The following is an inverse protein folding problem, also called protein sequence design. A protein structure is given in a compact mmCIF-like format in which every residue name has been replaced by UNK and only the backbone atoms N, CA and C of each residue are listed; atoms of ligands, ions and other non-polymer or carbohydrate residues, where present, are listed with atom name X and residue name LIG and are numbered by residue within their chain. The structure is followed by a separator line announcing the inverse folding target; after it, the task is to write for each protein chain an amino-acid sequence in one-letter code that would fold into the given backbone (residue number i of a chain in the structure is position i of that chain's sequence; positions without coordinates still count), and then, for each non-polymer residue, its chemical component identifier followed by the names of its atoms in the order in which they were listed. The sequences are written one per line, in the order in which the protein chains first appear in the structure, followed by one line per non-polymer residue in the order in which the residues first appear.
data_IF_444466184562
#
_entry.id   IF_444466184562
#
_cell.length_a   1.000
_cell.length_b   1.000
_cell.length_c   1.000
_cell.angle_alpha   90.00
_cell.angle_beta   90.00
_cell.angle_gamma   90.00
#
_symmetry.space_group_name_H-M   'P 1'
#
loop_
_entity.id
_entity.type
_entity.pdbx_description
1 polymer ?
#
# COMPACT_ATOMS: atom_id res chain seq x y z
N UNK A 1 23.19 23.31 34.67
CA UNK A 1 22.29 22.29 34.68
C UNK A 1 21.59 22.15 35.70
N UNK A 2 19.93 21.77 35.69
CA UNK A 2 19.19 21.08 34.84
C UNK A 2 17.67 21.66 35.22
N UNK A 3 17.06 22.07 33.52
CA UNK A 3 15.81 22.34 33.63
C UNK A 3 14.88 21.14 33.27
N UNK A 4 13.97 20.98 34.01
CA UNK A 4 12.93 19.62 34.18
C UNK A 4 12.11 19.79 32.89
N UNK A 5 12.30 19.01 31.95
CA UNK A 5 10.98 19.02 30.86
C UNK A 5 10.07 17.92 31.15
N UNK A 6 9.08 18.18 31.69
CA UNK A 6 8.14 17.56 32.06
C UNK A 6 7.11 17.18 30.04
N UNK A 7 7.61 16.05 30.36
CA UNK A 7 6.69 15.80 28.43
C UNK A 7 5.08 15.19 29.00
N UNK A 8 4.68 15.79 28.51
CA UNK A 8 2.80 15.75 28.35
C UNK A 8 2.90 14.60 27.52
N UNK A 9 2.08 13.56 27.76
CA UNK A 9 1.90 12.41 27.31
C UNK A 9 0.42 12.78 26.85
N UNK A 10 0.14 11.32 25.35
CA UNK A 10 -1.05 11.60 24.73
C UNK A 10 -2.35 12.13 24.87
N UNK A 11 -2.71 12.10 23.76
CA UNK A 11 -4.16 12.64 23.18
C UNK A 11 -4.17 12.22 22.03
N UNK A 12 -5.03 10.78 21.81
CA UNK A 12 -5.36 10.64 20.25
C UNK A 12 -6.67 10.98 20.07
N UNK A 13 -6.37 11.95 19.05
CA UNK A 13 -7.72 11.84 18.42
C UNK A 13 -7.90 11.12 16.82
N UNK A 14 -8.43 10.06 17.10
CA UNK A 14 -9.19 9.12 16.51
C UNK A 14 -10.26 9.33 15.96
N UNK A 15 -10.49 10.27 14.76
CA UNK A 15 -11.90 10.73 14.35
C UNK A 15 -11.94 10.86 13.09
N UNK A 16 -11.99 9.99 12.55
CA UNK A 16 -12.90 9.85 11.13
C UNK A 16 -12.55 10.65 9.97
N UNK A 17 -11.12 9.35 8.84
CA UNK A 17 -11.44 9.71 7.68
C UNK A 17 -12.96 9.27 6.70
N UNK A 18 -13.56 10.66 6.87
CA UNK A 18 -14.68 11.01 6.07
C UNK A 18 -14.67 9.93 4.57
N UNK A 19 -14.94 8.78 4.59
CA UNK A 19 -15.68 7.77 3.41
C UNK A 19 -16.52 8.47 2.76
N UNK A 20 -16.53 9.70 2.35
CA UNK A 20 -17.74 10.22 1.75
C UNK A 20 -18.03 9.04 0.36
N UNK A 21 -18.60 8.09 0.66
CA UNK A 21 -19.37 7.24 -0.49
C UNK A 21 -20.65 7.92 -1.00
N UNK A 22 -20.12 8.33 -2.51
CA UNK A 22 -21.32 9.19 -3.23
C UNK A 22 -20.96 8.60 -4.93
N UNK A 23 -21.10 7.42 -5.31
CA UNK A 23 -21.62 7.59 -6.73
C UNK A 23 -20.81 8.46 -7.35
N UNK A 24 -20.11 8.19 -8.23
CA UNK A 24 -19.38 8.82 -9.20
C UNK A 24 -19.22 7.37 -10.18
N UNK A 25 -19.73 7.12 -11.13
CA UNK A 25 -19.15 6.44 -12.02
C UNK A 25 -17.46 6.49 -12.72
N UNK A 26 -16.41 5.77 -12.08
CA UNK A 26 -15.42 5.42 -12.05
C UNK A 26 -15.68 5.57 -13.76
N UNK A 27 -14.68 6.55 -14.92
CA UNK A 27 -14.63 6.57 -16.25
C UNK A 27 -13.76 5.05 -15.96
N UNK A 28 -14.04 4.10 -17.00
CA UNK A 28 -13.41 2.82 -17.07
C UNK A 28 -11.72 2.63 -17.11
N UNK A 29 -11.16 3.64 -17.76
CA UNK A 29 -9.96 4.00 -17.33
C UNK A 29 -9.31 3.98 -16.07
N UNK A 30 -9.97 5.47 -15.02
CA UNK A 30 -9.88 5.25 -13.44
C UNK A 30 -9.90 3.53 -12.81
N UNK A 31 -10.74 2.54 -13.30
CA UNK A 31 -11.42 1.93 -12.65
C UNK A 31 -10.16 0.93 -12.56
N UNK A 32 -9.19 0.58 -13.21
CA UNK A 32 -8.37 0.06 -14.26
C UNK A 32 -7.04 0.15 -13.59
N UNK A 33 -6.57 1.72 -13.05
CA UNK A 33 -5.72 2.35 -12.26
C UNK A 33 -6.00 1.50 -10.29
N UNK A 34 -7.19 1.84 -10.43
CA UNK A 34 -7.55 1.53 -8.74
C UNK A 34 -7.44 0.44 -8.73
N UNK A 35 -7.69 -0.75 -9.43
CA UNK A 35 -7.62 -2.07 -9.85
C UNK A 35 -6.01 -2.20 -9.60
N UNK A 36 -5.38 -1.74 -10.13
CA UNK A 36 -4.07 -2.21 -10.52
C UNK A 36 -3.49 -2.10 -9.03
N UNK A 37 -3.73 -0.83 -8.59
CA UNK A 37 -3.13 -0.28 -7.15
C UNK A 37 -3.64 -0.72 -5.76
N UNK A 38 -5.21 -1.32 -5.73
CA UNK A 38 -5.39 -2.27 -4.93
C UNK A 38 -4.62 -3.51 -4.89
N UNK A 39 -4.26 -4.70 -6.22
CA UNK A 39 -3.42 -5.53 -6.39
C UNK A 39 -2.30 -5.27 -6.09
N UNK A 40 -1.46 -3.93 -5.92
CA UNK A 40 -0.06 -3.69 -5.71
C UNK A 40 -0.14 -3.82 -4.37
N UNK A 41 -1.27 -3.35 -3.40
CA UNK A 41 -1.02 -2.66 -2.49
C UNK A 41 -1.50 -4.61 -1.48
N UNK A 42 -1.92 -5.08 -1.89
CA UNK A 42 -2.64 -6.34 -1.51
C UNK A 42 -1.03 -7.90 -1.63
N UNK A 43 -0.18 -7.32 -3.00
CA UNK A 43 0.85 -7.90 -2.92
C UNK A 43 1.85 -7.47 -2.19
N UNK A 44 2.25 -6.18 -1.73
CA UNK A 44 2.94 -5.70 -1.14
C UNK A 44 2.54 -6.23 0.96
N UNK A 45 1.43 -6.59 1.37
CA UNK A 45 1.24 -7.23 2.37
C UNK A 45 1.55 -8.54 2.41
N UNK A 46 1.12 -9.10 1.67
CA UNK A 46 1.31 -10.36 1.09
C UNK A 46 3.03 -11.02 1.65
N UNK A 47 3.59 -9.93 0.71
CA UNK A 47 5.14 -10.20 0.55
C UNK A 47 5.87 -9.75 2.23
N UNK A 48 5.14 -9.18 3.01
CA UNK A 48 5.73 -8.84 4.39
C UNK A 48 5.24 -9.49 5.41
N UNK A 49 4.30 -10.00 5.03
CA UNK A 49 3.54 -11.46 5.99
C UNK A 49 4.28 -12.42 5.55
N UNK A 50 4.54 -12.94 4.23
CA UNK A 50 5.26 -14.25 4.20
C UNK A 50 6.85 -13.86 4.86
N UNK A 51 7.74 -12.47 4.49
CA UNK A 51 8.79 -12.04 5.48
C UNK A 51 8.89 -12.43 6.97
N UNK A 52 7.45 -11.78 8.11
CA UNK A 52 7.72 -11.97 8.58
C UNK A 52 7.69 -14.08 9.17
N UNK A 53 6.69 -14.40 8.26
CA UNK A 53 6.75 -16.26 8.43
C UNK A 53 8.16 -16.53 8.29
N UNK A 54 9.05 -16.31 7.21
CA UNK A 54 9.80 -17.23 6.63
C UNK A 54 11.27 -16.62 7.52
N UNK A 55 11.15 -15.18 7.88
CA UNK A 55 12.39 -14.06 8.26
C UNK A 55 13.22 -14.31 7.34
N UNK A 56 12.65 -14.60 6.19
CA UNK A 56 13.91 -14.05 4.94
C UNK A 56 13.69 -13.84 3.94
N UNK A 57 14.07 -12.79 3.31
CA UNK A 57 14.09 -12.01 1.92
C UNK A 57 14.05 -12.77 0.70
N UNK A 58 15.10 -14.10 1.07
CA UNK A 58 14.99 -14.64 0.02
C UNK A 58 14.26 -15.98 -0.42
N UNK A 59 13.62 -15.89 0.96
CA UNK A 59 12.80 -17.33 0.68
C UNK A 59 11.53 -17.42 -0.68
N UNK A 60 11.85 -18.70 -0.87
CA UNK A 60 10.74 -18.88 -2.39
C UNK A 60 9.49 -17.99 -2.19
N UNK A 61 9.02 -18.29 -1.28
CA UNK A 61 7.45 -17.47 -1.12
C UNK A 61 7.50 -15.76 -1.66
N UNK A 62 8.60 -15.42 -0.34
CA UNK A 62 9.26 -13.87 -0.62
C UNK A 62 9.12 -13.60 -1.75
N UNK A 63 10.51 -14.21 -2.18
CA UNK A 63 10.75 -14.24 -4.54
C UNK A 63 9.76 -14.49 -4.74
N UNK A 64 8.63 -14.97 -5.10
CA UNK A 64 7.58 -15.29 -5.81
C UNK A 64 6.64 -13.93 -5.61
N UNK A 65 6.32 -13.86 -4.32
CA UNK A 65 5.65 -12.25 -4.73
C UNK A 65 6.05 -11.04 -4.61
N UNK A 66 7.10 -11.04 -4.64
CA UNK A 66 8.56 -9.36 -5.03
C UNK A 66 7.92 -9.82 -6.89
N UNK A 67 8.21 -11.20 -7.52
CA UNK A 67 8.31 -11.17 -9.09
C UNK A 67 7.06 -10.91 -9.24
N UNK A 68 5.81 -11.32 -8.49
CA UNK A 68 4.61 -10.90 -9.17
C UNK A 68 4.26 -9.25 -8.66
N UNK A 69 4.55 -8.88 -7.98
CA UNK A 69 4.40 -7.52 -7.27
C UNK A 69 4.84 -6.74 -8.72
N UNK A 70 6.14 -6.71 -8.84
CA UNK A 70 7.13 -6.13 -10.23
C UNK A 70 6.64 -6.20 -11.27
N UNK A 71 5.87 -7.24 -11.63
CA UNK A 71 4.87 -6.98 -13.09
C UNK A 71 3.71 -6.36 -12.81
N UNK A 72 3.13 -6.09 -11.91
CA UNK A 72 1.76 -5.28 -11.26
C UNK A 72 2.21 -3.78 -11.55
N UNK A 73 3.74 -3.61 -10.78
CA UNK A 73 4.17 -2.21 -11.07
C UNK A 73 4.71 -1.74 -12.72
N UNK A 74 4.97 -3.08 -13.33
CA UNK A 74 5.06 -2.79 -14.73
C UNK A 74 3.97 -2.16 -15.58
N UNK A 75 2.85 -3.01 -15.14
CA UNK A 75 1.94 -2.78 -15.96
C UNK A 75 0.82 -1.33 -15.32
N UNK A 76 0.64 -1.56 -14.29
CA UNK A 76 0.32 0.40 -13.49
C UNK A 76 1.64 1.24 -14.28
N UNK A 77 2.85 1.20 -14.24
CA UNK A 77 3.49 2.03 -14.64
C UNK A 77 3.15 2.37 -16.51
N UNK A 78 3.24 1.15 -17.52
CA UNK A 78 2.41 1.27 -18.50
C UNK A 78 1.48 1.96 -18.77
N UNK A 79 0.19 1.73 -17.51
CA UNK A 79 -0.92 2.28 -17.86
C UNK A 79 -1.13 3.77 -17.52
N UNK A 80 -0.22 4.54 -16.79
CA UNK A 80 0.39 5.98 -15.93
C UNK A 80 0.64 6.42 -17.53
N UNK A 81 1.52 5.66 -17.73
CA UNK A 81 2.71 6.60 -19.37
C UNK A 81 1.80 6.67 -20.80
N UNK A 82 0.55 5.28 -20.40
CA UNK A 82 0.05 5.59 -21.81
C UNK A 82 -1.40 6.98 -21.87
N UNK A 83 -1.52 7.38 -20.51
CA UNK A 83 -2.56 8.06 -20.22
C UNK A 83 -1.92 9.44 -20.03
N UNK A 84 -0.79 9.45 -20.59
CA UNK A 84 0.19 10.98 -20.19
C UNK A 84 0.05 11.41 -21.64
#
# INVERSE_FOLDING_TARGET
MESAEHQSFLEQDAAVHSISSADAEIPACDASNHRLEEEINELRRSMTEAFLKEESFTSDSVMEISRLLDTKIIEYMKLVSNHR
#
